data_IF_638307262995
#
_entry.id   IF_638307262995
#
_cell.length_a   1.000
_cell.length_b   1.000
_cell.length_c   1.000
_cell.angle_alpha   90.00
_cell.angle_beta   90.00
_cell.angle_gamma   90.00
#
_symmetry.space_group_name_H-M   'P 1'
#
loop_
_entity.id
_entity.type
_entity.pdbx_description
1 polymer ?
#
# COMPACT_ATOMS: atom_id res chain seq x y z
N UNK A 1 -8.16 -26.53 -2.06
CA UNK A 1 -7.75 -25.79 -2.72
C UNK A 1 -6.92 -24.73 -2.34
N UNK A 2 -5.12 -24.49 -2.82
CA UNK A 2 -4.64 -24.05 -2.52
C UNK A 2 -4.88 -22.91 -2.10
N UNK A 3 -4.72 -22.07 -0.95
CA UNK A 3 -4.81 -21.05 -0.34
C UNK A 3 -4.12 -19.66 -0.75
N UNK A 4 -3.10 -20.11 -0.95
CA UNK A 4 -1.96 -19.12 -1.83
C UNK A 4 -1.94 -19.45 -3.03
N UNK A 5 -2.32 -17.94 -3.77
CA UNK A 5 -2.13 -18.67 -5.56
C UNK A 5 -1.75 -17.40 -6.51
N UNK A 6 -1.17 -17.08 -7.05
CA UNK A 6 -0.63 -15.72 -7.55
C UNK A 6 -1.83 -15.19 -8.51
N UNK A 7 -1.96 -13.75 -8.18
CA UNK A 7 -3.29 -13.62 -8.53
C UNK A 7 -4.56 -13.98 -8.02
N UNK A 8 -4.82 -14.72 -7.42
CA UNK A 8 -6.03 -14.87 -6.62
C UNK A 8 -6.51 -13.46 -5.87
N UNK A 9 -7.83 -13.17 -5.87
CA UNK A 9 -8.54 -11.70 -5.21
C UNK A 9 -8.95 -12.66 -3.97
N UNK A 10 -8.46 -12.31 -2.92
CA UNK A 10 -8.93 -12.14 -1.38
C UNK A 10 -9.93 -11.15 -1.06
N UNK A 11 -10.82 -11.94 -0.01
CA UNK A 11 -11.74 -10.78 1.16
C UNK A 11 -11.42 -10.42 2.00
N UNK A 12 -10.83 -8.78 2.73
CA UNK A 12 -10.20 -8.83 4.12
C UNK A 12 -11.61 -8.02 5.12
N UNK A 13 -11.73 -9.04 5.54
CA UNK A 13 -13.23 -8.70 6.78
C UNK A 13 -12.19 -7.38 8.07
N UNK A 14 -12.31 -6.19 7.85
CA UNK A 14 -12.53 -5.22 8.58
C UNK A 14 -13.62 -4.71 9.73
N UNK A 15 -14.76 -5.22 10.21
CA UNK A 15 -15.50 -5.27 10.95
C UNK A 15 -16.85 -4.80 10.26
N UNK A 16 -16.25 -3.18 9.88
CA UNK A 16 -17.88 -2.67 9.35
C UNK A 16 -17.76 -2.18 7.92
N UNK A 17 -16.61 -2.99 7.42
CA UNK A 17 -16.19 -2.69 5.82
C UNK A 17 -15.35 -3.72 5.43
N UNK A 18 -15.60 -4.55 4.29
CA UNK A 18 -14.47 -5.43 3.47
C UNK A 18 -13.72 -4.67 2.42
N UNK A 19 -13.05 -4.80 2.40
CA UNK A 19 -11.56 -4.99 1.63
C UNK A 19 -11.23 -5.72 0.88
N UNK A 20 -10.75 -5.74 -0.32
CA UNK A 20 -10.87 -6.51 -1.26
C UNK A 20 -9.04 -6.59 -1.77
N UNK A 21 -8.21 -7.72 -2.23
CA UNK A 21 -6.89 -7.65 -2.31
C UNK A 21 -6.35 -8.84 -3.03
N UNK A 22 -5.87 -8.48 -4.60
CA UNK A 22 -4.84 -9.49 -5.43
C UNK A 22 -3.52 -9.93 -4.82
N UNK A 23 -3.37 -10.94 -4.51
CA UNK A 23 -1.88 -11.76 -4.44
C UNK A 23 -1.05 -11.50 -5.61
N UNK A 24 0.09 -10.27 -5.43
CA UNK A 24 0.73 -9.98 -6.56
C UNK A 24 2.08 -10.80 -6.14
N UNK A 25 3.05 -10.86 -7.03
CA UNK A 25 4.51 -11.43 -6.54
C UNK A 25 4.96 -10.84 -5.62
N UNK A 26 6.26 -11.61 -5.43
CA UNK A 26 7.02 -11.28 -4.03
C UNK A 26 6.11 -10.93 -2.51
N UNK A 27 4.90 -11.99 -2.38
CA UNK A 27 4.49 -11.74 -1.42
C UNK A 27 3.36 -10.17 -0.93
N UNK A 28 3.26 -9.40 -2.22
CA UNK A 28 2.47 -8.55 -1.98
C UNK A 28 0.99 -8.79 -2.58
N UNK A 29 -0.03 -7.45 -1.86
CA UNK A 29 -0.94 -7.29 -2.02
C UNK A 29 -1.99 -6.30 -2.24
N UNK A 30 -2.33 -5.94 -3.96
CA UNK A 30 -2.80 -4.83 -4.46
C UNK A 30 -4.16 -4.82 -3.85
N UNK A 31 -4.05 -3.80 -2.84
CA UNK A 31 -6.10 -3.46 -1.94
C UNK A 31 -6.55 -2.97 -3.34
N UNK A 32 -7.46 -3.09 -3.87
CA UNK A 32 -8.30 -2.63 -4.95
C UNK A 32 -9.10 -1.65 -4.48
N UNK A 33 -9.16 -0.15 -5.54
CA UNK A 33 -10.09 0.80 -5.06
C UNK A 33 -11.60 0.45 -4.62
N UNK A 34 -12.77 1.49 -4.13
CA UNK A 34 -13.74 1.01 -4.06
C UNK A 34 -14.68 0.60 -4.83
N UNK A 35 -15.37 -0.86 -5.06
CA UNK A 35 -16.23 -1.15 -5.81
C UNK A 35 -17.41 -0.42 -5.97
N UNK A 36 -18.19 0.12 -7.26
CA UNK A 36 -18.97 0.38 -7.07
C UNK A 36 -20.23 -0.68 -7.96
N UNK A 37 -20.95 -1.21 -7.11
CA UNK A 37 -21.89 -2.23 -7.24
C UNK A 37 -21.86 -3.50 -6.88
N UNK A 38 -21.69 -4.69 -7.95
CA UNK A 38 -22.04 -6.16 -7.39
C UNK A 38 -20.24 -6.33 -7.53
N UNK A 39 -20.19 -7.60 -6.26
CA UNK A 39 -18.77 -7.98 -6.24
C UNK A 39 -18.49 -9.53 -7.22
N UNK A 40 -17.79 -8.76 -8.59
CA UNK A 40 -17.66 -9.64 -9.99
C UNK A 40 -16.27 -10.15 -10.27
N UNK A 41 -15.94 -10.56 -10.63
CA UNK A 41 -14.58 -11.30 -11.62
C UNK A 41 -13.95 -9.94 -12.47
N UNK A 42 -15.62 -9.58 -12.96
CA UNK A 42 -14.92 -8.60 -14.33
C UNK A 42 -14.91 -7.25 -13.63
N UNK A 43 -15.63 -7.20 -12.71
CA UNK A 43 -15.65 -5.73 -11.61
C UNK A 43 -13.70 -5.12 -10.95
N UNK A 44 -13.56 -6.09 -10.91
CA UNK A 44 -12.27 -6.35 -10.34
C UNK A 44 -10.80 -5.93 -11.60
N UNK A 45 -10.89 -6.51 -12.60
CA UNK A 45 -10.57 -6.66 -13.93
C UNK A 45 -10.36 -5.17 -14.05
N UNK A 46 -11.60 -4.65 -14.28
CA UNK A 46 -11.43 -3.16 -14.66
C UNK A 46 -11.04 -2.11 -13.47
N UNK A 47 -10.80 -2.53 -12.10
CA UNK A 47 -10.79 -1.74 -10.81
C UNK A 47 -9.50 -1.79 -10.34
N UNK A 48 -8.30 -0.98 -10.53
CA UNK A 48 -7.54 -0.22 -10.20
C UNK A 48 -7.01 -0.29 -8.73
N UNK A 49 -5.62 -1.10 -8.29
CA UNK A 49 -5.21 -1.17 -6.95
C UNK A 49 -4.89 0.50 -6.39
N UNK A 50 -5.59 0.63 -5.35
CA UNK A 50 -5.61 1.98 -4.35
C UNK A 50 -4.02 2.03 -3.50
N UNK A 51 -4.01 0.97 -3.05
CA UNK A 51 -2.81 0.82 -2.28
C UNK A 51 -1.93 -0.71 -2.21
N UNK A 52 -0.97 -0.83 -1.90
CA UNK A 52 -0.08 -2.10 -2.06
C UNK A 52 0.50 -2.49 -0.62
N UNK A 53 0.40 -3.35 -0.08
CA UNK A 53 0.79 -3.94 1.65
C UNK A 53 1.36 -5.60 1.18
N UNK A 54 2.60 -5.43 2.19
CA UNK A 54 3.05 -7.13 2.23
C UNK A 54 3.03 -7.25 3.97
N UNK A 55 2.76 -8.53 4.15
CA UNK A 55 2.99 -9.02 5.55
C UNK A 55 3.83 -10.12 5.85
N UNK A 56 4.98 -10.09 7.29
CA UNK A 56 5.33 -10.87 7.20
C UNK A 56 4.90 -12.67 7.79
N UNK A 57 3.38 -11.95 8.49
CA UNK A 57 2.73 -13.17 8.55
C UNK A 57 1.93 -13.90 7.57
N UNK A 58 2.40 -13.84 6.45
CA UNK A 58 1.70 -14.54 5.25
C UNK A 58 0.15 -15.23 5.12
N UNK A 59 -0.75 -13.83 5.61
CA UNK A 59 -2.24 -14.17 5.97
C UNK A 59 -2.92 -15.19 4.76
N UNK A 60 -2.59 -14.92 3.79
CA UNK A 60 -3.27 -15.71 2.82
C UNK A 60 -2.71 -17.20 3.04
N UNK A 61 -1.71 -17.22 3.16
CA UNK A 61 -0.76 -18.55 2.98
C UNK A 61 -1.62 -19.43 4.68
N UNK A 62 -1.57 -18.52 5.52
CA UNK A 62 -2.50 -19.08 6.63
C UNK A 62 -4.34 -19.32 6.47
N UNK A 63 -4.41 -18.78 5.41
CA UNK A 63 -6.06 -18.50 5.31
C UNK A 63 -7.20 -17.75 6.20
N UNK A 64 -6.58 -16.91 6.79
CA UNK A 64 -7.14 -15.61 7.50
C UNK A 64 -8.19 -14.78 6.37
N UNK A 65 -7.86 -14.46 5.14
CA UNK A 65 -8.43 -13.97 4.17
C UNK A 65 -9.22 -15.00 3.18
N UNK A 66 -10.42 -14.83 3.03
CA UNK A 66 -11.16 -15.46 2.43
C UNK A 66 -10.92 -15.17 1.05
N UNK A 67 -10.52 -16.59 0.20
CA UNK A 67 -10.59 -16.15 -1.40
C UNK A 67 -11.64 -16.51 -1.99
N UNK A 68 -11.98 -15.02 -3.17
CA UNK A 68 -13.34 -15.16 -3.16
C UNK A 68 -13.30 -15.79 -4.69
N UNK A 69 -12.06 -15.22 -5.51
CA UNK A 69 -11.91 -15.59 -7.27
C UNK A 69 -10.78 -16.26 -7.11
N UNK A 70 -10.84 -17.39 -7.93
CA UNK A 70 -9.03 -17.68 -8.30
C UNK A 70 -8.44 -17.10 -9.33
N UNK A 71 -7.24 -17.44 -9.26
CA UNK A 71 -6.11 -16.42 -10.54
C UNK A 71 -6.95 -16.80 -12.01
N UNK A 72 -7.33 -16.22 -13.07
CA UNK A 72 -7.21 -16.48 -14.07
C UNK A 72 -6.36 -16.97 -14.78
N UNK A 73 -4.77 -16.86 -14.74
CA UNK A 73 -3.85 -17.73 -14.79
C UNK A 73 -2.78 -17.35 -13.82
N UNK A 74 -2.73 -18.44 -13.47
CA UNK A 74 -1.61 -18.22 -12.47
C UNK A 74 0.21 -18.13 -12.14
N UNK A 75 0.33 -18.41 -13.84
CA UNK A 75 1.67 -19.23 -14.65
C UNK A 75 2.05 -17.74 -14.78
N UNK A 76 1.09 -16.47 -15.41
CA UNK A 76 1.56 -15.19 -16.01
C UNK A 76 1.71 -14.28 -14.46
N UNK A 77 3.46 -14.50 -14.33
CA UNK A 77 3.89 -13.81 -13.49
C UNK A 77 3.93 -12.23 -13.76
N UNK A 78 4.33 -12.14 -15.05
CA UNK A 78 4.06 -10.74 -15.32
C UNK A 78 2.76 -9.80 -15.85
N UNK A 79 1.93 -10.89 -15.55
CA UNK A 79 0.40 -9.69 -15.21
C UNK A 79 0.12 -9.56 -13.82
N UNK A 80 0.79 -10.43 -13.35
CA UNK A 80 0.80 -10.25 -11.54
C UNK A 80 2.00 -9.64 -10.65
N UNK A 81 2.62 -8.95 -11.48
CA UNK A 81 3.95 -8.29 -11.10
C UNK A 81 3.23 -7.16 -10.37
N UNK A 82 4.35 -6.64 -9.08
CA UNK A 82 4.19 -5.49 -8.68
C UNK A 82 4.55 -4.61 -9.18
N UNK A 83 3.99 -3.09 -9.08
CA UNK A 83 4.43 -1.86 -9.90
C UNK A 83 5.63 -1.84 -10.14
N UNK A 84 6.10 -0.89 -10.92
CA UNK A 84 7.18 -0.74 -11.52
C UNK A 84 8.53 0.10 -10.36
N UNK A 85 8.11 0.43 -9.37
CA UNK A 85 8.46 1.63 -8.25
C UNK A 85 7.45 1.20 -7.29
N UNK A 86 7.97 0.74 -6.41
CA UNK A 86 6.91 1.00 -4.60
C UNK A 86 8.08 1.57 -3.48
N UNK A 87 7.68 3.16 -3.18
CA UNK A 87 8.57 3.30 -2.68
C UNK A 87 8.37 3.17 -1.16
N UNK A 88 9.52 3.12 -0.44
CA UNK A 88 9.56 3.23 1.25
C UNK A 88 9.47 4.21 1.87
N UNK A 89 8.69 5.17 2.20
CA UNK A 89 8.26 5.78 2.88
C UNK A 89 8.05 5.40 4.84
N UNK A 90 8.73 6.83 5.11
CA UNK A 90 8.45 6.55 6.94
C UNK A 90 8.08 8.27 7.12
N UNK A 91 6.64 8.38 7.53
CA UNK A 91 6.17 9.41 7.43
C UNK A 91 6.39 10.22 9.22
N UNK A 92 7.58 9.70 10.32
CA UNK A 92 7.80 9.79 11.05
C UNK A 92 9.31 10.23 10.94
N UNK A 93 10.13 10.26 9.86
CA UNK A 93 11.13 10.61 9.52
C UNK A 93 10.97 10.71 7.52
N UNK A 94 10.51 12.18 7.20
CA UNK A 94 10.24 12.27 5.86
C UNK A 94 11.68 12.76 5.19
N UNK A 95 12.70 13.43 6.04
CA UNK A 95 13.77 14.03 5.61
C UNK A 95 15.19 12.69 5.18
N UNK A 96 14.85 11.68 6.26
CA UNK A 96 15.70 10.55 6.07
C UNK A 96 14.98 9.95 4.79
N UNK A 97 13.54 9.94 4.45
CA UNK A 97 13.14 8.90 3.10
C UNK A 97 13.63 10.02 1.96
N UNK A 98 13.51 10.81 1.76
CA UNK A 98 13.82 11.28 1.09
C UNK A 98 15.36 11.32 0.38
N UNK A 99 16.41 11.37 1.89
CA UNK A 99 17.83 10.93 1.30
C UNK A 99 17.76 10.14 0.87
N UNK A 100 16.90 8.80 1.43
CA UNK A 100 17.24 7.84 0.85
C UNK A 100 16.51 6.73 -0.40
N UNK A 101 15.46 8.08 -0.73
CA UNK A 101 14.62 7.19 -1.51
C UNK A 101 14.49 6.47 -2.36
N UNK A 102 14.68 5.54 -1.45
CA UNK A 102 14.49 4.29 -1.34
C UNK A 102 13.18 3.33 -1.77
N UNK A 103 13.37 2.45 -3.29
CA UNK A 103 12.11 1.94 -3.63
C UNK A 103 12.01 0.14 -3.98
N UNK A 104 11.33 -0.74 -3.86
CA UNK A 104 11.53 -1.96 -4.91
C UNK A 104 11.08 -1.87 -6.18
N UNK A 105 12.05 -2.54 -6.79
CA UNK A 105 11.20 -2.58 -8.51
C UNK A 105 10.47 -3.84 -8.38
N UNK A 106 10.30 -3.85 -9.75
CA UNK A 106 9.06 -4.95 -10.47
C UNK A 106 9.52 -6.18 -10.09
N UNK A 107 10.37 -6.97 -9.45
CA UNK A 107 10.77 -8.08 -8.80
C UNK A 107 11.01 -7.72 -7.58
N UNK A 108 11.00 -6.74 -6.83
CA UNK A 108 10.91 -6.77 -5.33
C UNK A 108 12.85 -6.09 -4.90
N UNK A 109 13.74 -6.25 -6.05
CA UNK A 109 14.98 -5.90 -5.32
C UNK A 109 15.03 -4.15 -4.87
N UNK A 110 15.91 -3.94 -4.31
CA UNK A 110 16.03 -2.27 -3.49
C UNK A 110 17.10 -2.10 -5.00
N UNK A 111 16.30 -0.66 -4.68
CA UNK A 111 16.85 0.70 -5.73
C UNK A 111 16.43 1.74 -5.54
N UNK A 112 17.32 2.84 -5.66
CA UNK A 112 17.53 4.09 -5.53
C UNK A 112 16.95 5.24 -6.06
N UNK A 113 15.56 5.83 -6.42
CA UNK A 113 15.29 6.42 -7.17
C UNK A 113 15.94 7.76 -7.16
N UNK A 114 15.86 9.01 -8.40
CA UNK A 114 15.65 9.81 -8.33
C UNK A 114 14.95 10.95 -7.63
N UNK A 115 15.00 12.26 -7.34
CA UNK A 115 14.15 12.75 -6.70
C UNK A 115 12.67 12.35 -7.21
N UNK A 116 12.63 13.47 -8.38
CA UNK A 116 10.96 13.77 -8.81
C UNK A 116 10.84 12.38 -9.02
N UNK A 117 11.32 11.35 -9.89
CA UNK A 117 10.68 9.82 -9.68
C UNK A 117 9.90 9.34 -8.35
N UNK A 118 10.97 9.34 -7.52
CA UNK A 118 10.32 9.10 -5.75
C UNK A 118 8.97 10.08 -5.21
N UNK A 119 9.02 11.41 -5.57
CA UNK A 119 7.95 12.40 -4.91
C UNK A 119 6.40 11.79 -5.85
N UNK A 120 6.70 11.91 -7.18
CA UNK A 120 5.79 11.22 -8.38
C UNK A 120 5.06 9.72 -7.48
N UNK A 121 6.15 8.45 -7.52
CA UNK A 121 5.36 7.70 -6.69
C UNK A 121 4.34 7.95 -5.29
N UNK A 122 5.15 8.52 -4.46
CA UNK A 122 4.69 9.32 -3.42
C UNK A 122 3.08 9.72 -3.63
N UNK A 123 3.03 10.55 -4.38
CA UNK A 123 1.57 11.47 -4.57
C UNK A 123 0.87 10.57 -5.01
N UNK A 124 1.27 9.78 -6.19
CA UNK A 124 0.30 8.53 -6.71
C UNK A 124 -0.11 7.42 -5.80
N UNK A 125 0.56 7.23 -4.50
CA UNK A 125 0.37 6.04 -3.49
C UNK A 125 0.60 5.03 -3.92
N UNK A 126 2.19 4.91 -4.58
CA UNK A 126 3.18 3.41 -5.03
C UNK A 126 3.51 3.42 -3.73
N UNK A 127 3.51 3.23 -2.80
CA UNK A 127 4.02 3.32 -1.03
C UNK A 127 3.87 1.71 -0.71
N UNK A 128 5.06 1.22 -0.27
CA UNK A 128 5.03 -0.19 0.23
C UNK A 128 5.24 -0.38 1.85
N UNK A 129 3.52 -0.85 2.17
CA UNK A 129 3.50 -0.46 3.02
C UNK A 129 3.86 -2.21 3.82
N UNK A 130 4.55 -1.97 4.76
CA UNK A 130 4.92 -3.32 5.54
C UNK A 130 4.31 -3.84 7.19
N UNK A 131 3.30 -4.86 6.57
CA UNK A 131 2.56 -5.04 8.24
C UNK A 131 3.15 -5.72 8.44
N UNK A 132 3.91 -5.87 10.10
CA UNK A 132 4.48 -7.61 10.48
C UNK A 132 3.77 -8.65 10.70
N UNK A 133 2.15 -7.87 10.93
CA UNK A 133 1.08 -8.91 11.41
C UNK A 133 -0.02 -8.95 10.59
N UNK A 134 -0.46 -9.48 10.29
CA UNK A 134 -1.72 -9.41 9.70
C UNK A 134 -3.21 -9.14 9.96
N UNK A 135 -3.06 -9.42 11.36
CA UNK A 135 -4.19 -8.73 12.50
C UNK A 135 -4.21 -7.13 12.57
N UNK A 136 -3.06 -6.68 11.90
CA UNK A 136 -2.98 -4.88 12.08
C UNK A 136 -3.71 -4.44 10.93
N UNK A 137 -3.55 -5.26 9.89
CA UNK A 137 -3.99 -5.24 8.53
C UNK A 137 -5.65 -3.98 8.28
N UNK A 138 -6.50 -4.79 9.12
CA UNK A 138 -7.86 -4.14 9.10
C UNK A 138 -8.08 -2.77 9.65
N UNK A 139 -7.41 -3.05 10.78
CA UNK A 139 -7.36 -1.43 11.17
C UNK A 139 -6.72 -0.60 10.44
N UNK A 140 -5.43 -1.11 10.23
CA UNK A 140 -4.37 -0.11 9.02
C UNK A 140 -5.51 0.50 7.66
N UNK A 141 -6.08 -0.50 7.38
CA UNK A 141 -7.23 0.09 5.93
C UNK A 141 -8.32 1.13 6.57
N UNK A 142 -8.93 0.60 7.69
CA UNK A 142 -9.89 1.36 7.99
C UNK A 142 -9.54 2.89 8.42
N UNK A 143 -8.36 2.95 9.13
CA UNK A 143 -7.64 4.60 9.34
C UNK A 143 -7.35 5.32 8.65
N UNK A 144 -6.48 5.06 7.06
CA UNK A 144 -6.11 5.28 5.92
C UNK A 144 -6.56 5.10 4.50
N UNK A 145 -7.30 4.23 4.77
CA UNK A 145 -7.89 3.67 2.71
C UNK A 145 -8.72 5.08 2.07
N UNK A 146 -9.59 5.71 3.13
CA UNK A 146 -10.60 6.32 2.41
C UNK A 146 -9.90 7.95 1.68
N UNK A 147 -8.80 8.40 2.41
CA UNK A 147 -7.84 9.43 2.10
C UNK A 147 -6.45 8.93 1.64
N UNK A 148 -6.33 7.69 1.25
CA UNK A 148 -5.01 7.54 0.65
C UNK A 148 -4.09 7.71 -0.41
N UNK A 149 -2.85 8.16 -1.01
CA UNK A 149 -2.18 8.14 0.05
C UNK A 149 -2.14 8.96 0.85
N UNK A 150 -2.64 10.78 1.24
CA UNK A 150 -2.41 11.76 1.91
C UNK A 150 -2.80 11.58 3.67
N UNK A 151 -3.59 10.53 4.13
CA UNK A 151 -3.21 10.07 5.41
C UNK A 151 -2.62 9.31 5.78
N UNK A 152 -1.82 8.67 5.01
CA UNK A 152 -0.24 8.08 5.23
C UNK A 152 0.81 9.12 5.26
N UNK A 153 1.21 9.81 4.60
CA UNK A 153 2.10 10.73 4.43
C UNK A 153 1.52 12.12 5.44
N UNK A 154 0.51 12.65 5.70
CA UNK A 154 0.96 13.22 6.97
C UNK A 154 0.13 12.52 8.08
N UNK A 155 0.61 11.34 8.39
CA UNK A 155 -0.31 10.04 9.93
C UNK A 155 0.52 11.21 11.01
N UNK A 156 2.16 11.14 10.78
CA UNK A 156 2.30 11.53 11.89
C UNK A 156 2.30 13.00 12.51
N UNK A 157 2.59 13.64 11.15
CA UNK A 157 2.24 15.46 11.32
C UNK A 157 0.72 15.49 12.09
N UNK A 158 -0.04 14.91 11.85
CA UNK A 158 -1.76 15.06 12.01
C UNK A 158 -2.24 14.25 13.78
N UNK A 159 -1.01 13.38 13.81
CA UNK A 159 -1.36 12.63 15.39
C UNK A 159 -0.59 13.42 16.36
N UNK A 160 0.64 14.53 16.12
CA UNK A 160 1.43 15.63 16.82
C UNK A 160 2.03 15.43 18.15
N UNK A 161 3.04 14.36 17.34
CA UNK A 161 3.81 13.45 17.93
C UNK A 161 5.09 13.79 17.72
N UNK A 162 5.92 13.80 18.67
CA UNK A 162 7.37 14.35 19.51
C UNK A 162 7.40 16.00 19.46
N UNK A 163 8.56 16.63 19.23
CA UNK A 163 8.74 17.89 20.06
C UNK A 163 7.85 19.01 19.22
N UNK A 164 7.42 19.74 19.57
CA UNK A 164 7.20 20.90 18.38
C UNK A 164 8.42 21.74 17.04
N UNK A 165 9.59 21.56 17.50
CA UNK A 165 10.63 21.38 16.67
C UNK A 165 10.41 20.28 15.47
N UNK A 166 10.67 19.22 15.82
CA UNK A 166 10.13 17.94 15.37
C UNK A 166 8.83 17.96 14.44
N UNK A 167 8.05 19.06 14.55
CA UNK A 167 6.47 18.85 14.03
C UNK A 167 6.87 20.11 12.96
N UNK A 168 7.09 20.97 13.00
CA UNK A 168 7.33 22.16 12.72
C UNK A 168 8.84 21.58 11.20
N UNK A 169 9.41 20.71 11.81
CA UNK A 169 10.72 20.23 10.55
C UNK A 169 9.97 19.29 9.66
N UNK A 170 9.20 18.23 10.24
CA UNK A 170 7.82 17.50 9.11
C UNK A 170 7.19 18.57 8.24
N UNK A 171 6.54 19.66 9.24
CA UNK A 171 5.82 20.19 7.80
C UNK A 171 6.57 21.01 6.86
N UNK A 172 7.67 21.57 7.54
CA UNK A 172 8.78 22.03 6.12
C UNK A 172 8.80 21.28 5.10
N UNK A 173 9.58 19.72 5.41
CA UNK A 173 9.53 18.59 4.65
C UNK A 173 8.58 18.40 3.91
N UNK A 174 6.98 18.90 4.35
CA UNK A 174 6.01 17.87 3.40
C UNK A 174 5.56 19.08 2.81
N UNK A 175 6.01 20.62 3.16
CA UNK A 175 5.56 21.41 1.83
C UNK A 175 6.81 21.51 0.81
N UNK A 176 8.31 21.31 0.78
CA UNK A 176 8.85 21.14 -0.16
C UNK A 176 8.65 20.26 -1.08
N UNK A 177 7.60 19.13 -0.57
CA UNK A 177 7.12 18.29 -1.44
C UNK A 177 5.78 18.63 -2.06
N UNK A 178 5.60 19.60 -2.31
CA UNK A 178 4.14 19.99 -2.71
C UNK A 178 3.61 19.88 -1.99
N UNK A 179 3.12 18.72 -1.07
CA UNK A 179 1.98 18.49 0.20
C UNK A 179 1.59 19.74 0.74
N UNK A 180 0.67 20.04 0.76
CA UNK A 180 -0.46 21.09 1.74
C UNK A 180 -0.48 20.67 3.05
N UNK A 181 -0.13 21.44 3.83
CA UNK A 181 -0.03 21.14 5.22
C UNK A 181 -0.59 22.53 5.62
N UNK A 182 -1.51 22.77 4.91
CA UNK A 182 -2.99 23.88 5.65
C UNK A 182 -3.90 23.26 6.25
N UNK A 183 -3.99 22.48 6.18
CA UNK A 183 -5.34 21.05 6.88
C UNK A 183 -5.26 20.87 8.35
#
# INVERSE_FOLDING_TARGET
>A
MARYELGAIYEIDAGEKSYYARLLNCDLYGVFAPLSGEVSKEAFEDTPYRLYISTGSYAVKRGFWKKLFPSPDKTDIERWSRPLHLVVFTPWDIEGALNRRTSFDKYGHTEILDEKTYIQCLKQGFISIIQPMYEKIPQFLNNYYDDWPASEIYSDVLIGTGTAEHQQKQMNNLKRLGFDVSK
#
